data_IF_791198179513
#
_entry.id   IF_791198179513
#
_cell.length_a   1.000
_cell.length_b   1.000
_cell.length_c   1.000
_cell.angle_alpha   90.00
_cell.angle_beta   90.00
_cell.angle_gamma   90.00
#
_symmetry.space_group_name_H-M   'P 1'
#
loop_
_entity.id
_entity.type
_entity.pdbx_description
1 polymer ?
#
# COMPACT_ATOMS: atom_id res chain seq x y z
N UNK A 1 -8.71 -32.36 10.97
CA UNK A 1 -10.44 -32.30 10.47
C UNK A 1 -10.66 -30.16 10.38
N UNK A 2 -11.27 -29.92 8.92
CA UNK A 2 -10.82 -28.38 8.78
C UNK A 2 -9.95 -27.62 8.92
N UNK A 3 -8.87 -27.36 8.39
CA UNK A 3 -8.21 -26.07 8.38
C UNK A 3 -9.13 -24.55 7.45
N UNK A 4 -9.10 -23.59 8.40
CA UNK A 4 -10.01 -22.59 8.59
C UNK A 4 -8.93 -21.27 7.36
N UNK A 5 -8.48 -21.33 6.08
CA UNK A 5 -8.01 -20.35 5.49
C UNK A 5 -8.97 -19.23 5.57
N UNK A 6 -7.98 -18.18 6.82
CA UNK A 6 -8.84 -16.57 6.20
C UNK A 6 -8.05 -15.71 4.97
N UNK A 7 -8.72 -15.69 4.06
CA UNK A 7 -8.18 -14.81 2.96
C UNK A 7 -8.75 -13.48 3.50
N UNK A 8 -7.25 -12.38 3.93
CA UNK A 8 -7.75 -11.13 4.36
C UNK A 8 -6.88 -10.67 3.11
N UNK A 9 -7.84 -9.30 2.06
CA UNK A 9 -7.18 -9.07 0.95
C UNK A 9 -7.60 -7.29 1.27
N UNK A 10 -6.54 -6.68 1.14
CA UNK A 10 -7.37 -5.10 0.76
C UNK A 10 -8.16 -4.44 0.01
N UNK A 11 -8.71 -3.48 0.78
CA UNK A 11 -9.82 -3.15 0.12
C UNK A 11 -9.85 -1.55 -0.48
N UNK A 12 -10.22 -1.08 -1.73
CA UNK A 12 -10.12 0.79 -2.27
C UNK A 12 -11.24 0.77 -2.75
N UNK A 13 -12.06 1.94 -2.53
CA UNK A 13 -12.78 2.73 -3.01
C UNK A 13 -12.95 3.46 -4.36
N UNK A 14 -13.74 3.35 -5.11
CA UNK A 14 -13.88 4.07 -6.15
C UNK A 14 -15.04 4.77 -6.80
N UNK A 15 -15.41 6.32 -6.20
CA UNK A 15 -16.63 7.15 -6.59
C UNK A 15 -16.35 7.40 -8.23
N UNK A 16 -17.83 6.79 -9.32
CA UNK A 16 -17.61 7.60 -10.63
C UNK A 16 -18.93 8.39 -10.19
N UNK A 17 -18.86 9.71 -10.53
CA UNK A 17 -19.74 10.67 -10.93
C UNK A 17 -19.35 11.34 -12.40
N UNK A 18 -20.43 11.18 -13.31
CA UNK A 18 -20.81 11.29 -14.32
C UNK A 18 -21.69 12.38 -14.89
N UNK A 19 -21.24 13.59 -15.40
CA UNK A 19 -21.81 14.74 -15.85
C UNK A 19 -22.73 14.70 -17.17
N UNK A 20 -24.07 14.91 -17.21
CA UNK A 20 -24.63 15.37 -18.57
C UNK A 20 -25.68 16.44 -18.56
N UNK A 21 -25.64 17.09 -19.61
CA UNK A 21 -26.73 18.33 -19.52
C UNK A 21 -27.74 18.23 -19.70
N UNK A 22 -29.00 19.14 -19.36
CA UNK A 22 -30.00 20.24 -19.73
C UNK A 22 -31.36 19.99 -21.35
N UNK A 23 -32.21 20.10 -21.01
CA UNK A 23 -33.43 20.88 -21.30
C UNK A 23 -34.36 21.29 -20.96
N UNK A 24 -35.44 22.31 -21.06
CA UNK A 24 -36.16 23.27 -20.59
C UNK A 24 -37.29 22.65 -21.42
N UNK A 25 -38.33 22.53 -20.76
CA UNK A 25 -39.73 22.72 -21.34
C UNK A 25 -41.01 23.53 -20.48
N UNK A 26 -41.49 25.05 -20.72
CA UNK A 26 -42.69 25.58 -20.13
C UNK A 26 -43.64 25.59 -21.15
N UNK A 27 -44.86 24.77 -19.96
CA UNK A 27 -46.35 24.80 -20.27
C UNK A 27 -47.03 25.32 -19.22
N UNK A 28 -47.86 26.68 -19.41
CA UNK A 28 -48.46 26.87 -18.23
C UNK A 28 -50.16 26.06 -17.85
N UNK A 29 -50.28 25.63 -16.74
CA UNK A 29 -51.66 25.59 -15.98
C UNK A 29 -52.04 24.18 -15.11
N UNK A 30 -52.17 25.07 -13.86
CA UNK A 30 -53.17 24.55 -13.01
C UNK A 30 -52.47 23.92 -11.94
N UNK A 31 -52.99 24.31 -10.64
CA UNK A 31 -52.10 24.37 -9.43
C UNK A 31 -51.94 23.45 -9.23
N UNK A 32 -50.33 23.46 -7.97
CA UNK A 32 -49.92 22.49 -7.31
C UNK A 32 -50.55 22.32 -6.14
N UNK A 33 -51.11 20.86 -6.45
CA UNK A 33 -51.47 20.22 -5.05
C UNK A 33 -50.52 20.20 -3.93
N UNK A 34 -50.46 20.42 -2.87
CA UNK A 34 -49.42 20.31 -2.27
C UNK A 34 -49.35 18.97 -1.01
N UNK A 35 -49.25 18.01 -2.53
CA UNK A 35 -48.64 16.82 -1.74
C UNK A 35 -46.99 16.90 -1.14
N UNK A 36 -46.94 16.81 -0.06
CA UNK A 36 -45.47 17.02 0.07
C UNK A 36 -45.16 15.72 -0.44
N UNK A 37 -43.73 15.71 -1.54
CA UNK A 37 -43.30 14.63 -1.85
C UNK A 37 -42.04 14.23 -0.77
N UNK A 38 -42.52 13.61 0.15
CA UNK A 38 -41.43 12.81 0.81
C UNK A 38 -40.16 12.77 0.17
N UNK A 39 -39.42 13.64 0.40
CA UNK A 39 -37.80 13.29 -0.33
C UNK A 39 -37.35 11.65 -0.13
N UNK A 40 -37.41 11.34 -0.55
CA UNK A 40 -36.86 9.70 -0.66
C UNK A 40 -35.78 9.97 -0.01
N UNK A 41 -35.41 9.52 0.84
CA UNK A 41 -33.69 9.69 1.72
C UNK A 41 -32.76 8.91 0.50
N UNK A 42 -31.57 9.47 -0.08
CA UNK A 42 -31.27 8.93 -0.70
C UNK A 42 -30.61 7.56 -0.51
N UNK A 43 -30.59 6.63 -1.14
CA UNK A 43 -30.45 4.79 -1.48
C UNK A 43 -28.96 5.18 -0.72
N UNK A 44 -28.82 4.21 0.02
CA UNK A 44 -27.15 4.42 0.39
C UNK A 44 -26.85 3.26 -0.52
N UNK A 45 -26.46 3.01 -2.52
CA UNK A 45 -25.91 2.32 -2.99
C UNK A 45 -24.95 1.51 -2.07
N UNK A 46 -25.16 0.28 -1.30
CA UNK A 46 -24.03 -0.15 -1.00
C UNK A 46 -22.57 -0.71 -1.50
N UNK A 47 -21.60 -0.22 -0.86
CA UNK A 47 -20.18 -0.08 -1.31
C UNK A 47 -19.58 -1.74 -1.70
N UNK A 48 -19.10 -2.17 -2.57
CA UNK A 48 -19.57 -3.44 -2.96
C UNK A 48 -17.41 -3.31 -3.07
N UNK A 49 -16.99 -4.34 -2.58
CA UNK A 49 -15.74 -4.89 -2.64
C UNK A 49 -15.00 -6.51 -3.24
N UNK A 50 -14.67 -6.20 -4.92
CA UNK A 50 -14.42 -7.03 -5.19
C UNK A 50 -12.82 -7.82 -5.07
N UNK A 51 -12.44 -8.93 -5.01
CA UNK A 51 -11.20 -9.65 -5.31
C UNK A 51 -10.35 -9.37 -6.64
N UNK A 52 -9.48 -8.19 -6.41
CA UNK A 52 -8.08 -8.55 -7.47
C UNK A 52 -7.17 -9.23 -7.59
N UNK A 53 -7.42 -10.21 -8.47
CA UNK A 53 -5.85 -11.13 -8.31
C UNK A 53 -4.66 -10.72 -8.77
N UNK A 54 -3.76 -11.50 -8.45
CA UNK A 54 -2.07 -11.30 -8.69
C UNK A 54 -2.15 -11.36 -10.87
N UNK A 55 -2.70 -12.34 -11.18
CA UNK A 55 -2.93 -12.00 -12.35
C UNK A 55 -3.57 -10.91 -13.17
N UNK A 56 -3.79 -10.14 -12.49
CA UNK A 56 -4.54 -8.72 -12.89
C UNK A 56 -3.90 -7.48 -12.31
N UNK A 57 -4.06 -7.16 -11.26
CA UNK A 57 -3.21 -6.44 -10.72
C UNK A 57 -1.41 -6.41 -10.82
N UNK A 58 -0.54 -7.55 -10.69
CA UNK A 58 0.54 -7.73 -10.65
C UNK A 58 1.22 -7.88 -9.72
N UNK A 59 0.08 -7.66 -8.53
CA UNK A 59 1.31 -7.81 -6.81
C UNK A 59 1.24 -9.28 -7.04
N UNK A 60 2.28 -9.64 -6.83
CA UNK A 60 2.53 -11.33 -6.27
C UNK A 60 3.53 -11.35 -4.73
N UNK A 61 3.48 -10.26 -4.10
CA UNK A 61 4.66 -10.51 -3.10
C UNK A 61 3.33 -10.80 -1.59
N UNK A 62 4.11 -12.07 -0.61
CA UNK A 62 3.42 -12.31 0.28
C UNK A 62 4.03 -12.14 1.31
N UNK A 63 3.53 -11.37 2.58
CA UNK A 63 4.14 -11.68 4.00
C UNK A 63 4.07 -13.04 4.14
N UNK A 64 5.65 -13.16 5.59
CA UNK A 64 5.55 -14.08 5.89
C UNK A 64 5.65 -13.10 7.84
N UNK A 65 5.02 -13.79 8.80
CA UNK A 65 5.42 -13.28 9.68
C UNK A 65 5.86 -14.25 10.49
N UNK A 66 6.78 -14.93 10.20
CA UNK A 66 7.67 -15.48 10.73
C UNK A 66 7.11 -16.46 12.13
N UNK A 67 6.18 -17.44 11.65
CA UNK A 67 5.31 -17.32 13.36
C UNK A 67 5.93 -19.42 13.52
N UNK A 68 6.11 -19.44 14.74
CA UNK A 68 7.16 -20.34 15.67
C UNK A 68 6.31 -20.81 16.53
N UNK A 69 6.49 -21.80 16.85
CA UNK A 69 5.70 -22.10 18.32
C UNK A 69 5.90 -21.03 19.71
N UNK A 70 6.59 -20.48 19.58
CA UNK A 70 7.28 -20.11 20.42
C UNK A 70 6.68 -18.64 20.45
N UNK A 71 6.28 -17.78 19.51
CA UNK A 71 5.42 -16.79 19.61
C UNK A 71 6.05 -15.24 19.80
N UNK A 72 6.85 -15.57 19.27
CA UNK A 72 8.17 -13.92 19.63
C UNK A 72 7.42 -12.94 19.48
N UNK A 73 7.51 -11.68 19.98
CA UNK A 73 6.72 -10.33 19.58
C UNK A 73 6.99 -9.51 18.26
N UNK A 74 8.09 -9.96 17.97
CA UNK A 74 8.27 -9.72 16.47
C UNK A 74 7.08 -10.89 15.42
N UNK A 75 6.53 -11.56 15.70
CA UNK A 75 5.88 -12.51 14.67
C UNK A 75 4.25 -11.75 15.16
N UNK A 76 4.37 -11.03 15.75
CA UNK A 76 2.53 -10.45 16.20
C UNK A 76 2.80 -9.39 16.10
N UNK A 77 3.32 -8.89 15.08
CA UNK A 77 3.64 -7.17 14.43
C UNK A 77 3.42 -7.52 13.15
N UNK A 78 2.01 -7.23 12.86
CA UNK A 78 2.57 -7.34 11.20
C UNK A 78 2.64 -6.28 10.13
N UNK A 79 3.25 -6.69 8.77
CA UNK A 79 4.19 -5.91 8.06
C UNK A 79 3.32 -4.50 7.93
N UNK A 80 4.43 -3.23 7.89
CA UNK A 80 4.22 -1.99 7.47
C UNK A 80 3.78 -1.81 6.39
N UNK A 81 3.42 -1.01 5.62
CA UNK A 81 3.46 -0.51 4.17
C UNK A 81 3.43 1.03 4.01
N UNK A 82 3.81 1.65 2.76
CA UNK A 82 3.93 3.24 2.52
C UNK A 82 3.43 2.95 1.07
N UNK A 83 2.40 4.30 0.86
CA UNK A 83 2.09 5.13 -0.26
C UNK A 83 3.16 5.99 -0.49
N UNK A 84 3.44 5.89 -1.92
CA UNK A 84 4.75 7.10 -2.09
C UNK A 84 4.48 7.31 -3.79
N UNK A 85 5.06 8.42 -4.08
CA UNK A 85 5.06 8.58 -5.75
C UNK A 85 6.82 8.47 -5.75
N UNK A 86 7.66 7.45 -5.87
CA UNK A 86 8.76 7.37 -5.77
C UNK A 86 9.60 7.70 -7.02
N UNK A 87 9.42 7.72 -8.06
CA UNK A 87 9.51 8.28 -9.67
C UNK A 87 8.72 9.82 -9.62
N UNK A 88 8.05 10.59 -8.82
CA UNK A 88 7.51 11.74 -9.46
C UNK A 88 6.94 11.79 -10.34
N UNK A 89 6.07 10.62 -10.93
CA UNK A 89 5.02 10.43 -12.17
C UNK A 89 3.74 10.95 -11.80
N UNK A 90 3.23 11.40 -10.53
CA UNK A 90 1.88 11.88 -10.00
C UNK A 90 1.05 10.64 -9.49
N UNK A 91 1.59 9.51 -9.08
CA UNK A 91 0.75 8.69 -9.07
C UNK A 91 1.30 8.06 -8.10
N UNK A 92 0.46 7.28 -6.85
CA UNK A 92 0.86 6.47 -5.81
C UNK A 92 1.22 4.91 -6.41
N UNK A 93 2.54 4.64 -5.93
CA UNK A 93 3.14 3.09 -5.75
C UNK A 93 3.29 2.63 -4.13
N UNK A 94 3.51 1.38 -4.30
CA UNK A 94 3.53 0.48 -2.94
C UNK A 94 4.91 0.15 -2.60
N UNK A 95 4.85 0.45 -0.95
CA UNK A 95 6.23 -0.23 -0.59
C UNK A 95 5.45 -0.89 -0.14
N UNK A 96 6.07 -2.32 0.41
CA UNK A 96 5.38 -3.40 1.43
C UNK A 96 6.70 -4.17 2.13
N UNK A 97 6.77 -3.85 3.15
CA UNK A 97 7.52 -4.70 4.45
C UNK A 97 7.88 -6.36 4.85
N UNK A 98 8.80 -6.43 4.73
CA UNK A 98 8.41 -8.21 5.22
C UNK A 98 9.14 -8.55 6.38
N UNK A 99 8.98 -10.01 6.77
CA UNK A 99 10.14 -10.50 7.78
C UNK A 99 11.01 -10.78 6.57
N UNK A 100 11.85 -10.87 7.93
CA UNK A 100 13.52 -11.73 7.08
C UNK A 100 14.74 -12.66 8.34
N UNK A 101 15.32 -12.87 7.91
CA UNK A 101 16.57 -13.57 8.90
C UNK A 101 16.78 -12.82 10.19
N UNK A 102 17.05 -13.53 11.10
CA UNK A 102 17.14 -13.13 12.56
C UNK A 102 17.63 -13.67 13.57
N UNK A 103 17.82 -13.63 15.19
CA UNK A 103 18.70 -14.60 15.82
C UNK A 103 17.45 -16.09 16.32
N UNK A 104 16.29 -15.69 15.71
CA UNK A 104 15.02 -16.51 15.76
C UNK A 104 14.23 -16.82 14.88
N UNK A 105 14.74 -16.78 13.88
CA UNK A 105 13.95 -16.98 12.58
C UNK A 105 14.94 -17.09 11.22
N UNK A 106 15.07 -18.46 10.70
CA UNK A 106 15.61 -18.99 9.22
C UNK A 106 14.68 -19.00 8.32
N UNK A 107 14.07 -17.87 7.68
CA UNK A 107 13.28 -17.96 6.29
C UNK A 107 13.93 -19.44 5.48
N UNK A 108 12.79 -20.08 4.62
CA UNK A 108 13.00 -21.58 4.33
C UNK A 108 13.31 -20.81 2.69
N UNK A 109 12.96 -19.97 2.31
CA UNK A 109 13.46 -19.10 1.19
C UNK A 109 13.70 -17.19 1.62
N UNK A 110 14.44 -17.01 0.48
CA UNK A 110 14.54 -15.60 0.57
C UNK A 110 13.27 -14.80 0.89
N UNK A 111 13.27 -14.05 1.76
CA UNK A 111 12.15 -13.05 2.20
C UNK A 111 12.71 -11.91 2.25
N UNK A 112 11.86 -10.79 0.88
CA UNK A 112 11.77 -9.23 0.90
C UNK A 112 10.97 -8.29 0.87
N UNK A 113 11.88 -7.51 0.88
CA UNK A 113 10.43 -6.33 0.83
C UNK A 113 10.14 -6.09 -0.63
N UNK A 114 9.10 -5.71 -0.71
CA UNK A 114 8.77 -5.23 -2.07
C UNK A 114 8.35 -3.57 -2.49
N UNK A 115 8.79 -3.34 -3.75
CA UNK A 115 8.65 -1.70 -4.43
C UNK A 115 7.83 -2.13 -5.86
N UNK A 116 6.82 -2.00 -5.58
CA UNK A 116 5.37 -1.55 -7.04
C UNK A 116 5.35 -0.61 -7.69
N UNK A 117 5.69 -0.39 -8.59
CA UNK A 117 5.50 0.84 -9.58
C UNK A 117 3.77 0.94 -10.07
N UNK A 118 3.11 1.67 -10.11
CA UNK A 118 2.15 1.61 -10.63
C UNK A 118 2.21 2.37 -12.26
N UNK A 119 1.35 1.08 -13.30
CA UNK A 119 1.72 1.29 -14.50
C UNK A 119 0.18 2.74 -14.67
N UNK A 120 -0.34 2.78 -13.98
CA UNK A 120 -1.19 3.86 -14.27
C UNK A 120 -2.91 2.86 -15.09
N UNK A 121 -2.81 1.85 -15.01
CA UNK A 121 -3.83 1.07 -15.67
C UNK A 121 -4.56 0.33 -14.74
N UNK A 122 -4.29 0.14 -13.51
CA UNK A 122 -4.78 -0.47 -12.20
C UNK A 122 -3.88 -1.85 -12.21
N UNK A 123 -2.55 -1.67 -12.74
CA UNK A 123 -1.38 -2.70 -12.90
C UNK A 123 -0.42 -2.29 -12.12
N UNK A 124 0.48 -3.49 -11.38
CA UNK A 124 1.95 -2.79 -10.94
C UNK A 124 2.99 -3.71 -11.72
N UNK A 125 4.16 -3.06 -11.36
CA UNK A 125 5.22 -3.60 -11.80
C UNK A 125 6.33 -3.53 -10.44
N UNK A 126 6.57 -5.13 -10.22
CA UNK A 126 7.60 -5.35 -9.27
C UNK A 126 9.28 -4.36 -10.00
N UNK A 127 9.86 -3.75 -8.57
CA UNK A 127 10.60 -3.07 -9.31
C UNK A 127 11.80 -3.02 -7.99
N UNK A 128 11.72 -4.08 -6.80
CA UNK A 128 12.44 -3.51 -6.02
C UNK A 128 13.52 -4.06 -6.11
N UNK A 129 13.87 -5.12 -6.85
CA UNK A 129 15.75 -5.48 -7.64
C UNK A 129 16.13 -4.53 -8.06
N UNK A 130 15.61 -3.68 -9.08
CA UNK A 130 15.73 -2.70 -9.82
C UNK A 130 16.32 -1.67 -9.45
N UNK A 131 15.18 -1.14 -8.00
CA UNK A 131 14.84 0.15 -6.95
C UNK A 131 16.28 -0.15 -5.96
N UNK A 132 16.79 -1.65 -5.50
CA UNK A 132 17.66 -1.62 -4.34
C UNK A 132 16.87 -1.76 -3.22
N UNK A 133 16.07 -2.07 -2.91
CA UNK A 133 15.12 -1.95 -1.59
C UNK A 133 14.47 -3.19 -1.00
N UNK A 134 15.33 -4.36 -1.44
CA UNK A 134 14.49 -5.42 -0.91
C UNK A 134 15.17 -5.50 0.52
N UNK A 135 15.29 -4.97 1.19
CA UNK A 135 15.43 -5.14 3.14
C UNK A 135 16.35 -5.99 2.53
N UNK A 136 16.30 -7.06 3.53
CA UNK A 136 17.31 -8.18 4.56
C UNK A 136 17.33 -8.01 5.94
N UNK A 137 16.64 -7.10 6.19
CA UNK A 137 16.48 -7.67 8.25
C UNK A 137 14.87 -8.47 8.08
N UNK A 138 14.25 -8.50 9.24
CA UNK A 138 13.29 -8.70 10.25
C UNK A 138 12.70 -6.92 10.26
N UNK A 139 11.64 -6.69 8.67
CA UNK A 139 11.14 -5.55 8.87
C UNK A 139 9.99 -5.46 9.42
N UNK A 140 9.09 -4.29 10.15
CA UNK A 140 8.39 -4.15 11.04
C UNK A 140 7.38 -3.37 10.29
N UNK A 141 8.39 -1.70 9.90
CA UNK A 141 7.42 -0.62 9.85
C UNK A 141 8.04 -0.06 8.57
N UNK A 142 7.11 1.47 7.93
CA UNK A 142 7.80 2.40 7.16
C UNK A 142 7.23 3.71 7.02
N UNK A 143 8.41 4.24 6.90
CA UNK A 143 7.71 5.48 6.56
C UNK A 143 8.24 6.25 5.76
N UNK A 144 7.50 7.18 4.35
CA UNK A 144 8.11 7.22 2.87
C UNK A 144 7.78 9.23 3.83
N UNK A 145 8.90 9.97 3.40
CA UNK A 145 9.18 11.03 3.49
C UNK A 145 10.20 11.54 2.49
N UNK A 146 10.47 12.91 1.94
CA UNK A 146 11.51 13.47 1.81
C UNK A 146 12.58 14.47 2.52
N UNK A 147 13.49 13.32 3.26
CA UNK A 147 14.21 13.64 4.68
C UNK A 147 15.09 14.58 4.28
N UNK A 148 15.26 14.71 3.20
CA UNK A 148 16.91 16.07 2.57
C UNK A 148 16.63 17.02 1.97
N UNK A 149 15.38 17.03 1.45
CA UNK A 149 14.79 18.21 1.05
C UNK A 149 14.98 18.75 -0.71
N UNK A 150 15.29 17.28 -1.11
CA UNK A 150 15.67 17.14 -2.88
C UNK A 150 14.69 17.23 -3.40
N UNK A 151 13.51 16.88 -3.22
CA UNK A 151 12.08 16.77 -3.70
C UNK A 151 11.94 15.41 -4.03
N UNK A 152 12.51 14.31 -3.61
CA UNK A 152 12.56 12.83 -4.28
C UNK A 152 12.13 11.98 -2.40
N UNK A 153 10.67 11.58 -2.70
CA UNK A 153 10.33 10.77 -1.49
C UNK A 153 11.42 9.59 -1.20
N UNK A 154 12.27 9.93 0.32
CA UNK A 154 12.91 8.41 0.98
C UNK A 154 12.04 7.65 1.42
N UNK A 155 12.60 5.77 1.97
CA UNK A 155 12.15 5.25 2.87
C UNK A 155 13.01 5.01 4.00
N UNK A 156 12.15 5.05 4.93
CA UNK A 156 12.47 4.51 6.26
C UNK A 156 12.24 3.38 6.90
N UNK A 157 12.72 2.31 7.43
CA UNK A 157 12.21 0.77 7.12
C UNK A 157 12.59 0.71 8.74
N UNK A 158 11.69 0.59 9.81
CA UNK A 158 12.21 -0.13 11.04
C UNK A 158 12.18 -1.50 11.23
N UNK A 159 13.35 -2.32 11.61
CA UNK A 159 13.43 -3.46 11.78
C UNK A 159 13.82 -4.04 13.05
N UNK A 160 13.82 -5.40 13.49
CA UNK A 160 14.51 -6.13 14.36
C UNK A 160 15.74 -6.07 14.50
N UNK A 161 16.47 -5.50 15.52
CA UNK A 161 18.18 -5.40 15.15
C UNK A 161 18.57 -4.23 14.20
N UNK A 162 18.32 -4.29 13.39
CA UNK A 162 18.69 -2.91 12.22
C UNK A 162 17.85 -2.15 11.37
N UNK A 163 17.33 -0.81 11.59
CA UNK A 163 17.11 0.12 10.99
C UNK A 163 17.44 -0.09 9.40
N UNK A 164 16.64 0.50 8.38
CA UNK A 164 17.15 0.94 6.81
C UNK A 164 16.96 2.24 6.45
N UNK A 165 17.45 3.17 6.10
CA UNK A 165 17.17 4.54 5.87
C UNK A 165 17.74 4.57 4.06
N UNK A 166 16.43 4.40 3.31
CA UNK A 166 17.11 4.35 1.76
C UNK A 166 16.86 5.80 1.34
N UNK A 167 17.96 6.69 0.59
CA UNK A 167 17.88 7.99 -0.06
C UNK A 167 17.30 7.54 -1.85
N UNK A 168 16.42 8.17 -1.62
CA UNK A 168 15.70 8.31 -3.28
C UNK A 168 17.09 9.24 -3.78
N UNK A 169 17.38 8.46 -5.40
CA UNK A 169 18.54 8.74 -6.28
C UNK A 169 17.76 9.75 -7.20
N UNK A 170 16.57 10.02 -7.46
CA UNK A 170 15.75 10.36 -8.44
C UNK A 170 15.88 9.76 -9.94
N UNK A 171 16.26 8.78 -9.98
CA UNK A 171 16.66 7.60 -11.19
C UNK A 171 15.63 6.15 -11.35
N UNK A 172 14.69 6.48 -10.13
CA UNK A 172 14.31 5.40 -9.87
C UNK A 172 14.63 3.85 -9.22
N UNK A 173 16.53 4.81 -8.86
CA UNK A 173 17.12 3.56 -7.37
C UNK A 173 16.99 3.99 -5.79
N UNK A 174 17.06 3.69 -5.09
CA UNK A 174 18.04 4.17 -3.89
C UNK A 174 18.82 3.76 -3.56
N UNK A 175 19.78 4.48 -2.13
CA UNK A 175 20.82 4.39 -1.55
C UNK A 175 20.91 4.04 -0.34
N UNK A 176 21.18 2.52 0.40
CA UNK A 176 21.17 2.75 1.96
C UNK A 176 22.47 3.62 2.40
N UNK A 177 21.75 5.14 3.19
CA UNK A 177 22.20 5.52 3.41
C UNK A 177 22.20 5.67 5.54
N UNK A 178 21.93 4.07 5.82
CA UNK A 178 21.90 4.15 7.17
C UNK A 178 22.56 4.23 8.01
N UNK A 179 24.08 3.78 7.65
CA UNK A 179 24.85 4.02 8.58
C UNK A 179 25.69 6.00 8.42
N UNK A 180 25.44 6.37 7.49
CA UNK A 180 26.04 7.61 7.26
C UNK A 180 25.36 8.61 7.86
N UNK A 181 23.50 8.21 8.17
CA UNK A 181 22.65 9.42 8.70
C UNK A 181 22.33 8.74 9.92
N UNK A 182 23.42 7.91 10.38
CA UNK A 182 23.62 7.45 12.14
C UNK A 182 22.41 6.71 12.68
N UNK A 183 21.33 6.33 11.71
CA UNK A 183 19.92 6.13 12.16
C UNK A 183 19.84 4.41 12.53
N UNK A 184 20.98 3.74 11.95
CA UNK A 184 20.74 2.02 12.30
C UNK A 184 20.33 1.55 13.17
N UNK A 185 20.25 2.06 14.50
CA UNK A 185 19.78 1.94 15.92
C UNK A 185 19.58 -0.02 15.84
N UNK A 186 20.70 -0.45 17.06
CA UNK A 186 20.78 -1.64 16.97
C UNK A 186 19.35 -1.69 17.79
N UNK A 187 18.68 -2.40 17.24
CA UNK A 187 16.80 -2.53 18.24
C UNK A 187 17.55 -4.08 18.89
#
# INVERSE_FOLDING_TARGET
MRSLLLNRQAVVVKDRIAFLSLLLALTLGLAPDSGAQQASAPVKTPVTFEEVPPRTSGITWVHDNAHSPERYLPETVGAGCAFLDYDNDGWLDIYLVNSGPSDFFTPQKPLKNALYHNNHDGTFTDVTDKAGVAGGTFGMGVAAADYDGDGWVDLYVTAYGRNILYRNNGDGTFTDVTAKAGVGAPG
#
